data_IF_493783130064
#
_entry.id   IF_493783130064
#
_cell.length_a   1.000
_cell.length_b   1.000
_cell.length_c   1.000
_cell.angle_alpha   90.00
_cell.angle_beta   90.00
_cell.angle_gamma   90.00
#
_symmetry.space_group_name_H-M   'P 1'
#
loop_
_entity.id
_entity.type
_entity.pdbx_description
1 polymer ?
#
# COMPACT_ATOMS: atom_id res chain seq x y z
N UNK A 1 12.97 -10.72 -37.45
CA UNK A 1 12.84 -9.47 -36.45
C UNK A 1 12.29 -8.74 -37.52
N UNK A 2 11.17 -7.90 -36.73
CA UNK A 2 10.77 -6.83 -36.65
C UNK A 2 11.15 -5.74 -36.58
N UNK A 3 11.70 -4.37 -37.87
CA UNK A 3 12.62 -3.61 -38.41
C UNK A 3 11.61 -2.54 -37.28
N UNK A 4 12.61 -1.86 -36.31
CA UNK A 4 11.91 -0.68 -35.53
C UNK A 4 11.67 0.30 -36.42
N UNK A 5 10.35 0.52 -36.38
CA UNK A 5 10.33 2.43 -37.30
C UNK A 5 10.93 3.38 -36.42
N UNK A 6 11.18 4.43 -37.07
CA UNK A 6 12.33 5.41 -36.69
C UNK A 6 11.00 6.57 -37.04
N UNK A 7 11.75 7.89 -36.45
CA UNK A 7 11.35 9.39 -36.57
C UNK A 7 11.80 9.82 -38.59
N UNK A 8 12.47 9.14 -39.39
CA UNK A 8 12.59 8.67 -40.20
C UNK A 8 12.16 8.22 -41.13
N UNK A 9 11.33 7.04 -40.62
CA UNK A 9 10.19 6.19 -41.47
C UNK A 9 9.55 7.20 -41.90
N UNK A 10 8.94 7.84 -40.30
CA UNK A 10 7.65 8.30 -40.45
C UNK A 10 7.50 9.57 -41.13
N UNK A 11 8.71 10.27 -41.61
CA UNK A 11 9.26 11.86 -42.12
C UNK A 11 8.59 11.51 -43.83
N UNK A 12 9.36 10.32 -43.88
CA UNK A 12 9.04 9.70 -45.65
C UNK A 12 7.97 9.37 -45.76
N UNK A 13 6.81 8.41 -44.90
CA UNK A 13 5.83 8.26 -45.10
C UNK A 13 5.01 9.44 -45.10
N UNK A 14 4.94 9.96 -44.10
CA UNK A 14 4.26 11.43 -44.09
C UNK A 14 4.63 12.57 -45.27
N UNK A 15 5.59 12.25 -46.37
CA UNK A 15 6.18 12.95 -46.57
C UNK A 15 6.26 14.86 -46.14
N UNK A 16 7.22 14.41 -45.13
CA UNK A 16 7.24 16.00 -44.48
C UNK A 16 8.91 16.21 -43.90
N UNK A 17 9.17 16.94 -43.17
CA UNK A 17 10.80 16.97 -42.81
C UNK A 17 10.66 16.26 -41.14
N UNK A 18 11.85 15.77 -41.39
CA UNK A 18 11.99 15.38 -39.71
C UNK A 18 11.76 16.16 -38.53
N UNK A 19 12.17 17.38 -38.76
CA UNK A 19 11.63 18.58 -37.67
C UNK A 19 10.37 18.07 -37.90
N UNK A 20 9.26 18.02 -38.86
CA UNK A 20 7.92 18.60 -38.77
C UNK A 20 7.65 17.42 -37.55
N UNK A 21 8.12 16.02 -37.99
CA UNK A 21 7.27 14.86 -37.32
C UNK A 21 8.06 15.05 -35.94
N UNK A 22 8.62 15.81 -35.86
CA UNK A 22 9.35 15.81 -34.30
C UNK A 22 8.35 16.84 -33.36
N UNK A 23 8.10 17.71 -33.69
CA UNK A 23 7.16 19.11 -33.62
C UNK A 23 5.97 18.23 -33.24
N UNK A 24 4.86 17.56 -34.07
CA UNK A 24 4.13 17.05 -34.05
C UNK A 24 3.75 15.79 -32.89
N UNK A 25 5.34 14.73 -32.94
CA UNK A 25 4.91 13.85 -32.22
C UNK A 25 5.63 14.28 -30.44
N UNK A 26 5.80 15.85 -30.45
CA UNK A 26 6.43 16.09 -29.39
C UNK A 26 5.31 17.12 -28.90
N UNK A 27 4.75 17.70 -29.53
CA UNK A 27 3.35 19.01 -29.66
C UNK A 27 4.12 20.12 -29.52
N UNK A 28 5.54 20.38 -29.73
CA UNK A 28 6.58 22.03 -30.20
C UNK A 28 6.13 22.52 -31.17
N UNK A 29 5.41 24.10 -30.91
CA UNK A 29 6.01 25.00 -31.77
C UNK A 29 4.27 24.59 -32.23
N UNK A 30 4.17 25.78 -33.74
CA UNK A 30 3.62 25.60 -34.56
C UNK A 30 3.66 24.99 -36.02
N UNK A 31 2.79 23.89 -35.78
CA UNK A 31 3.03 22.42 -37.38
C UNK A 31 1.62 23.24 -37.99
N UNK A 32 1.68 23.91 -39.28
CA UNK A 32 0.44 23.29 -40.17
C UNK A 32 -0.55 22.45 -39.67
N UNK A 33 -1.73 22.60 -40.27
CA UNK A 33 -3.10 21.50 -40.03
C UNK A 33 -2.80 20.23 -41.00
N UNK A 34 -2.59 20.72 -42.10
CA UNK A 34 -2.56 19.77 -43.18
C UNK A 34 -0.92 19.18 -43.19
N UNK A 35 -0.11 19.32 -42.25
CA UNK A 35 1.37 18.61 -42.07
C UNK A 35 0.86 17.63 -40.95
N UNK A 36 -0.02 18.14 -39.45
CA UNK A 36 -0.31 17.45 -38.78
C UNK A 36 -1.09 16.72 -38.98
N UNK A 37 -2.22 16.61 -40.36
CA UNK A 37 -2.87 15.17 -40.45
C UNK A 37 -2.05 14.54 -41.33
N UNK A 38 -1.03 14.80 -41.99
CA UNK A 38 0.29 13.29 -42.77
C UNK A 38 0.55 12.85 -41.75
N UNK A 39 1.15 13.39 -41.11
CA UNK A 39 1.88 12.79 -39.53
C UNK A 39 1.19 11.96 -39.28
N UNK A 40 -0.34 12.33 -38.54
CA UNK A 40 -0.97 11.60 -37.60
C UNK A 40 -1.35 9.83 -38.39
N UNK A 41 -1.84 10.42 -40.07
CA UNK A 41 -1.77 9.43 -40.77
C UNK A 41 -0.71 8.55 -40.65
N UNK A 42 0.00 9.01 -40.94
CA UNK A 42 1.83 8.03 -41.05
C UNK A 42 1.66 7.40 -39.86
N UNK A 43 1.70 7.63 -38.91
CA UNK A 43 1.85 7.41 -37.27
C UNK A 43 0.81 5.90 -36.92
N UNK A 44 -0.24 6.05 -37.51
CA UNK A 44 -1.17 5.19 -37.98
C UNK A 44 -1.12 3.78 -38.90
N UNK A 45 -0.73 4.44 -40.21
CA UNK A 45 -0.57 3.40 -41.02
C UNK A 45 0.83 2.38 -40.34
N UNK A 46 1.99 3.25 -40.14
CA UNK A 46 3.29 2.56 -39.63
C UNK A 46 2.90 1.61 -38.16
N UNK A 47 1.65 1.99 -37.58
CA UNK A 47 1.40 1.52 -36.40
C UNK A 47 2.67 1.85 -35.01
N UNK A 48 3.11 3.23 -35.68
CA UNK A 48 4.26 3.79 -34.87
C UNK A 48 3.72 4.03 -33.02
N UNK A 49 4.20 3.25 -32.16
CA UNK A 49 4.33 3.77 -30.75
C UNK A 49 5.55 4.57 -30.43
N UNK A 50 5.52 5.65 -30.03
CA UNK A 50 6.45 6.51 -29.60
C UNK A 50 7.18 5.73 -28.36
N UNK A 51 8.54 5.24 -28.29
CA UNK A 51 9.33 4.85 -27.37
C UNK A 51 9.29 5.75 -25.93
N UNK A 52 8.89 5.14 -25.30
CA UNK A 52 8.57 5.78 -23.50
C UNK A 52 10.24 6.33 -23.43
N UNK A 53 10.98 5.65 -23.54
CA UNK A 53 12.75 5.66 -23.08
C UNK A 53 13.54 7.16 -23.95
N UNK A 54 12.93 6.62 -25.46
CA UNK A 54 13.65 7.78 -26.32
C UNK A 54 13.18 9.07 -25.96
N UNK A 55 12.41 9.31 -25.36
CA UNK A 55 11.63 10.44 -24.91
C UNK A 55 12.28 10.84 -23.42
N UNK A 56 12.16 10.00 -22.71
CA UNK A 56 13.07 10.13 -21.48
C UNK A 56 14.65 11.02 -21.59
N UNK A 57 15.15 10.32 -22.78
CA UNK A 57 16.87 10.31 -22.55
C UNK A 57 16.50 11.96 -23.57
N UNK A 58 15.70 12.58 -23.97
CA UNK A 58 15.43 13.82 -24.49
C UNK A 58 15.34 15.14 -24.02
N UNK A 59 15.26 14.62 -22.65
CA UNK A 59 14.16 16.21 -21.79
C UNK A 59 15.31 16.37 -20.66
N UNK A 60 16.28 16.12 -20.21
CA UNK A 60 17.59 16.49 -19.35
C UNK A 60 16.89 16.71 -18.22
N UNK A 61 15.34 16.16 -17.95
CA UNK A 61 15.22 16.46 -16.58
C UNK A 61 15.00 15.51 -15.73
N UNK A 62 15.89 15.39 -14.59
CA UNK A 62 15.99 14.44 -14.07
C UNK A 62 14.81 14.53 -12.92
N UNK A 63 14.17 13.58 -12.78
CA UNK A 63 12.61 13.34 -11.51
C UNK A 63 12.95 13.15 -10.06
N UNK A 64 12.54 13.71 -9.17
CA UNK A 64 13.00 13.40 -7.84
C UNK A 64 11.67 13.06 -6.99
N UNK A 65 11.95 11.62 -6.85
CA UNK A 65 11.65 11.11 -5.70
C UNK A 65 11.58 10.84 -4.60
N UNK A 66 10.42 10.97 -3.09
CA UNK A 66 11.24 11.04 -1.94
C UNK A 66 10.19 9.71 -1.37
N UNK A 67 10.59 8.93 -0.84
CA UNK A 67 9.79 8.46 0.28
C UNK A 67 9.66 7.87 1.46
N UNK A 68 8.72 7.94 2.21
CA UNK A 68 8.90 7.56 3.65
C UNK A 68 7.76 6.61 3.84
N UNK A 69 8.65 5.55 4.72
CA UNK A 69 8.17 4.69 5.12
C UNK A 69 8.94 4.27 6.74
N UNK A 70 7.73 3.49 7.13
CA UNK A 70 8.14 3.25 8.77
C UNK A 70 9.63 2.21 8.73
N UNK A 71 10.25 1.99 9.43
CA UNK A 71 11.76 1.38 9.85
C UNK A 71 11.36 0.05 9.65
N UNK A 72 12.19 -0.69 8.91
CA UNK A 72 11.87 -1.95 8.90
C UNK A 72 12.79 -2.91 9.85
N UNK A 73 13.71 -1.75 11.04
CA UNK A 73 14.40 -2.89 11.35
C UNK A 73 13.96 -2.34 13.04
N UNK A 74 12.77 -1.82 13.06
CA UNK A 74 11.87 -1.41 14.17
C UNK A 74 10.79 -2.27 13.98
N UNK A 75 9.95 -2.36 13.05
CA UNK A 75 8.79 -3.52 12.74
C UNK A 75 9.01 -4.08 11.38
N UNK A 76 9.31 -4.99 11.44
CA UNK A 76 9.21 -6.56 10.37
C UNK A 76 8.33 -6.21 9.31
N UNK A 77 7.18 -6.12 9.85
CA UNK A 77 6.34 -5.98 8.49
C UNK A 77 6.25 -4.96 7.22
N UNK A 78 7.12 -4.34 7.49
CA UNK A 78 7.99 -3.43 6.78
C UNK A 78 9.04 -3.57 5.86
N UNK A 79 9.48 -4.48 6.29
CA UNK A 79 11.04 -5.29 5.71
C UNK A 79 9.95 -5.90 3.39
N UNK A 80 9.19 -6.29 3.77
CA UNK A 80 8.69 -7.07 2.38
C UNK A 80 8.43 -5.55 1.15
N UNK A 81 7.90 -4.74 2.72
CA UNK A 81 7.35 -3.17 1.87
C UNK A 81 8.59 -2.66 1.14
N UNK A 82 10.04 -2.54 1.95
CA UNK A 82 11.65 -2.45 1.67
C UNK A 82 11.44 -2.88 0.13
N UNK A 83 11.92 -3.83 0.22
CA UNK A 83 12.03 -5.07 -0.91
C UNK A 83 11.49 -4.55 -2.04
N UNK A 84 10.00 -4.24 -2.01
CA UNK A 84 9.35 -4.09 -3.50
C UNK A 84 9.82 -2.73 -3.62
N UNK A 85 9.78 -1.87 -2.48
CA UNK A 85 10.85 -0.38 -3.45
C UNK A 85 11.85 -0.68 -3.92
N UNK A 86 13.10 -1.21 -3.62
CA UNK A 86 14.50 -1.51 -3.55
C UNK A 86 14.30 -1.90 -5.36
N UNK A 87 13.39 -2.89 -5.44
CA UNK A 87 13.26 -3.90 -6.92
C UNK A 87 13.22 -2.58 -7.90
N UNK A 88 11.96 -1.98 -7.50
CA UNK A 88 11.98 -0.80 -8.64
C UNK A 88 13.03 0.55 -8.81
N UNK A 89 13.49 0.49 -7.63
CA UNK A 89 14.34 1.12 -7.81
C UNK A 89 15.93 0.69 -8.76
N UNK A 90 15.82 -0.59 -8.51
CA UNK A 90 16.79 -1.20 -9.71
C UNK A 90 16.20 -1.38 -11.06
N UNK A 91 14.91 -1.60 -10.96
CA UNK A 91 14.17 -1.55 -12.61
C UNK A 91 14.40 0.12 -13.25
N UNK A 92 13.79 0.80 -12.49
CA UNK A 92 14.90 2.00 -13.26
C UNK A 92 16.04 2.77 -12.75
N UNK A 93 16.74 2.23 -12.48
CA UNK A 93 18.24 2.90 -12.25
C UNK A 93 19.09 3.41 -13.28
N UNK A 94 18.56 3.18 -14.88
CA UNK A 94 18.99 3.40 -15.71
C UNK A 94 18.41 4.83 -16.67
N UNK A 95 17.31 5.61 -15.78
CA UNK A 95 16.22 6.25 -16.25
C UNK A 95 16.91 7.07 -15.30
N UNK A 96 16.15 8.81 -16.13
CA UNK A 96 16.34 9.94 -15.24
C UNK A 96 15.55 10.07 -14.14
N UNK A 97 15.40 9.10 -13.30
CA UNK A 97 14.68 9.67 -11.78
C UNK A 97 15.50 9.29 -10.60
N UNK A 98 15.72 10.38 -10.04
CA UNK A 98 16.28 10.19 -8.32
C UNK A 98 15.76 9.58 -7.07
N UNK A 99 15.75 8.45 -6.73
CA UNK A 99 14.70 7.80 -5.79
C UNK A 99 15.51 7.89 -4.16
N UNK A 100 15.09 8.62 -3.53
CA UNK A 100 15.35 8.75 -2.18
C UNK A 100 14.35 7.89 -0.93
N UNK A 101 14.94 6.87 -0.16
CA UNK A 101 14.02 6.07 0.83
C UNK A 101 14.74 6.69 2.19
N UNK A 102 13.75 7.10 2.95
CA UNK A 102 13.43 7.92 4.16
C UNK A 102 12.58 7.00 5.30
N UNK A 103 13.31 6.57 6.45
CA UNK A 103 12.91 5.57 7.60
C UNK A 103 12.44 6.12 8.53
N UNK A 104 11.11 6.31 8.90
CA UNK A 104 10.53 6.70 10.61
C UNK A 104 10.37 5.72 11.40
N UNK A 105 10.72 6.18 12.59
CA UNK A 105 9.58 5.30 13.71
C UNK A 105 8.72 5.13 13.94
N UNK A 106 7.76 3.78 13.56
CA UNK A 106 6.24 3.05 13.59
C UNK A 106 5.95 3.82 14.92
N UNK A 107 6.71 4.23 16.44
CA UNK A 107 5.94 4.30 17.40
C UNK A 107 6.10 5.81 17.77
N UNK A 108 6.43 6.96 16.95
CA UNK A 108 7.02 7.80 17.12
C UNK A 108 6.15 8.98 15.71
N UNK A 109 5.02 9.29 16.13
CA UNK A 109 4.53 10.09 14.82
C UNK A 109 5.29 11.52 15.24
N UNK A 110 6.56 11.84 15.89
CA UNK A 110 6.91 13.44 15.77
C UNK A 110 8.58 13.06 15.07
N UNK A 111 8.57 11.77 15.16
CA UNK A 111 9.74 11.44 14.06
C UNK A 111 9.34 11.25 12.41
N UNK A 112 7.72 11.04 11.99
CA UNK A 112 7.18 11.07 10.69
C UNK A 112 7.01 12.96 10.43
N UNK A 113 6.54 13.31 11.24
CA UNK A 113 6.88 14.79 11.21
C UNK A 113 7.90 15.71 10.96
N UNK A 114 9.17 15.39 11.45
CA UNK A 114 10.46 16.06 11.21
C UNK A 114 10.62 15.51 9.76
N UNK A 115 10.60 14.26 9.28
CA UNK A 115 11.15 13.56 8.09
C UNK A 115 10.37 14.28 7.00
N UNK A 116 9.04 14.09 7.36
CA UNK A 116 7.96 14.60 6.19
C UNK A 116 8.15 16.08 5.84
N UNK A 117 8.48 16.82 7.20
CA UNK A 117 8.88 18.17 6.95
C UNK A 117 10.56 18.76 6.33
N UNK A 118 11.26 18.08 6.58
CA UNK A 118 12.95 17.95 5.60
C UNK A 118 12.54 17.36 3.89
N UNK A 119 11.85 16.65 3.89
CA UNK A 119 11.56 16.31 2.49
C UNK A 119 10.85 17.30 1.88
N UNK A 120 9.85 18.23 2.12
CA UNK A 120 8.96 18.85 1.93
C UNK A 120 9.78 20.28 1.44
N UNK A 121 10.83 20.75 1.83
CA UNK A 121 11.73 21.09 2.08
C UNK A 121 13.26 21.08 0.85
N UNK A 122 13.32 19.82 0.31
CA UNK A 122 13.91 19.79 -0.88
C UNK A 122 13.50 19.72 -1.82
N UNK A 123 12.13 20.09 -2.08
CA UNK A 123 10.63 19.99 -3.18
C UNK A 123 11.03 18.98 -4.04
N UNK A 124 10.66 17.88 -4.17
CA UNK A 124 11.15 16.77 -5.07
C UNK A 124 9.64 16.91 -5.65
N UNK A 125 9.91 16.23 -6.73
CA UNK A 125 8.75 16.11 -7.65
C UNK A 125 7.42 15.48 -7.33
N UNK A 126 7.94 14.29 -6.32
CA UNK A 126 6.71 12.98 -5.90
C UNK A 126 7.01 13.16 -4.03
N UNK A 127 6.25 12.74 -3.64
CA UNK A 127 6.72 11.61 -2.53
C UNK A 127 5.27 10.74 -2.04
N UNK A 128 5.92 9.67 -2.13
CA UNK A 128 5.62 8.18 -1.63
C UNK A 128 5.41 8.48 0.11
N UNK A 129 4.42 7.98 0.55
CA UNK A 129 4.95 7.29 1.92
C UNK A 129 3.50 6.86 2.65
N UNK A 130 3.62 6.11 3.87
CA UNK A 130 2.74 5.15 4.72
C UNK A 130 2.02 6.32 5.56
N UNK A 131 0.97 6.25 5.48
CA UNK A 131 -0.07 7.38 6.29
C UNK A 131 -0.53 6.88 7.31
N UNK A 132 0.65 6.42 8.06
CA UNK A 132 0.58 5.06 9.64
C UNK A 132 -0.10 5.99 10.76
N UNK A 133 0.07 7.73 10.51
CA UNK A 133 -0.53 8.18 11.53
C UNK A 133 -1.07 9.29 10.73
N UNK A 134 -2.69 9.21 11.20
CA UNK A 134 -3.74 10.21 10.70
C UNK A 134 -3.72 11.59 10.76
N UNK A 135 -3.25 12.52 11.74
CA UNK A 135 -3.30 13.85 12.05
C UNK A 135 -2.05 14.55 11.43
N UNK A 136 -0.70 13.55 11.33
CA UNK A 136 0.35 14.21 10.90
C UNK A 136 0.68 14.07 9.14
N UNK A 137 -0.37 12.56 8.65
CA UNK A 137 -0.50 12.14 7.34
C UNK A 137 -1.15 13.11 6.96
N UNK A 138 -2.43 14.22 7.24
CA UNK A 138 -3.16 14.99 7.07
C UNK A 138 -2.01 16.28 6.22
N UNK A 139 -1.18 16.56 7.80
CA UNK A 139 -0.65 17.60 7.69
C UNK A 139 0.34 17.75 6.41
N UNK A 140 1.28 16.39 6.31
CA UNK A 140 2.06 15.84 5.59
C UNK A 140 1.33 16.65 4.12
N UNK A 141 0.51 15.78 3.95
CA UNK A 141 -1.07 15.83 2.46
C UNK A 141 -1.43 17.71 2.08
N UNK A 142 -1.45 18.41 3.22
CA UNK A 142 -1.72 19.73 2.68
C UNK A 142 -0.49 20.40 2.50
N UNK A 143 0.79 20.02 3.01
CA UNK A 143 1.57 20.63 2.68
C UNK A 143 2.11 20.61 1.40
N UNK A 144 2.21 19.11 0.87
CA UNK A 144 2.33 18.82 -0.29
C UNK A 144 1.42 19.38 -1.64
N UNK A 145 0.16 19.24 -1.08
CA UNK A 145 -0.64 20.17 -2.31
C UNK A 145 -0.55 21.60 -2.34
N UNK A 146 -0.09 22.23 -1.28
CA UNK A 146 -0.18 23.70 -1.29
C UNK A 146 1.66 24.25 -2.68
N UNK A 147 2.43 22.86 -2.59
CA UNK A 147 3.53 22.90 -3.38
C UNK A 147 3.49 22.27 -4.65
N UNK A 148 2.03 21.87 -4.92
CA UNK A 148 1.66 20.80 -6.26
C UNK A 148 2.90 19.75 -5.94
N UNK A 149 3.39 19.49 -5.01
CA UNK A 149 4.02 18.07 -5.20
C UNK A 149 3.41 16.67 -4.89
N UNK A 150 3.33 15.89 -6.17
CA UNK A 150 2.64 14.94 -6.43
C UNK A 150 2.83 13.64 -5.49
N UNK A 151 1.46 13.62 -4.76
CA UNK A 151 1.72 12.82 -3.47
C UNK A 151 0.99 11.40 -4.10
N UNK A 152 1.72 10.06 -3.58
CA UNK A 152 1.09 8.91 -3.49
C UNK A 152 0.90 8.03 -1.98
N UNK A 153 0.21 7.20 -1.96
CA UNK A 153 0.44 6.24 -0.39
C UNK A 153 0.30 5.03 -0.93
N UNK A 154 0.76 4.13 0.13
CA UNK A 154 -0.30 2.52 0.32
C UNK A 154 -0.09 2.22 1.42
N UNK A 155 -0.61 0.98 1.79
CA UNK A 155 -1.31 0.39 2.84
C UNK A 155 -2.81 1.27 3.34
N UNK A 156 -2.43 2.42 3.95
CA UNK A 156 -3.91 3.02 4.53
C UNK A 156 -3.86 4.24 3.55
N UNK A 157 -5.48 3.78 3.33
CA UNK A 157 -6.05 5.12 2.55
C UNK A 157 -6.16 6.50 3.84
N UNK A 158 -5.40 7.73 2.98
CA UNK A 158 -5.97 8.65 3.96
C UNK A 158 -7.17 9.48 4.10
N UNK A 159 -7.82 10.10 5.02
CA UNK A 159 -9.07 10.99 4.82
C UNK A 159 -9.25 12.18 3.58
N UNK A 160 -8.15 12.57 3.39
CA UNK A 160 -7.82 14.11 2.70
C UNK A 160 -7.34 13.12 1.38
N UNK A 161 -7.42 14.24 0.20
CA UNK A 161 -7.05 14.54 -0.78
C UNK A 161 -5.34 13.82 -0.77
N UNK A 162 -5.06 12.40 -2.02
CA UNK A 162 -3.73 12.25 -2.16
C UNK A 162 -3.84 11.62 -4.21
N UNK A 163 -2.85 12.12 -4.65
CA UNK A 163 -3.23 12.07 -6.23
C UNK A 163 -3.12 10.15 -6.52
N UNK A 164 -2.19 9.36 -5.78
CA UNK A 164 -2.75 7.92 -5.84
C UNK A 164 -2.38 7.66 -4.86
N UNK A 165 -3.03 6.24 -4.43
CA UNK A 165 -3.20 5.50 -3.51
C UNK A 165 -3.34 3.31 -4.15
N UNK A 166 -2.57 2.79 -3.39
CA UNK A 166 -2.33 1.59 -3.97
C UNK A 166 -2.21 1.05 -1.93
N UNK A 167 -3.41 -0.02 -2.18
CA UNK A 167 -3.94 -0.77 -0.50
C UNK A 167 -4.69 -1.99 -0.73
N UNK A 168 -5.49 -2.16 0.36
CA UNK A 168 -6.72 -3.14 0.58
C UNK A 168 -7.94 -2.36 0.85
N UNK A 169 -9.01 -2.60 0.86
CA UNK A 169 -10.08 -1.45 1.33
C UNK A 169 -10.53 -2.50 2.49
N UNK A 170 -9.94 -2.25 3.51
CA UNK A 170 -9.36 -2.27 4.97
C UNK A 170 -10.92 -2.28 5.39
N UNK A 171 -12.00 -1.29 5.57
CA UNK A 171 -13.26 -1.80 5.66
C UNK A 171 -13.71 -3.06 5.54
N UNK A 172 -13.92 -3.71 4.08
CA UNK A 172 -14.04 -4.53 3.32
C UNK A 172 -13.03 -5.83 4.05
N UNK A 173 -12.12 -5.82 4.61
CA UNK A 173 -10.99 -6.69 5.03
C UNK A 173 -11.55 -6.99 6.52
N UNK A 174 -12.08 -6.18 7.17
CA UNK A 174 -12.68 -6.01 8.66
C UNK A 174 -14.15 -6.88 8.10
N UNK A 175 -14.78 -6.96 7.61
CA UNK A 175 -16.02 -7.32 7.24
C UNK A 175 -15.55 -9.07 6.45
N UNK A 176 -14.32 -9.41 6.01
CA UNK A 176 -13.81 -10.65 5.96
C UNK A 176 -13.70 -11.37 6.94
N UNK A 177 -12.82 -10.61 7.66
CA UNK A 177 -12.37 -11.48 9.33
C UNK A 177 -13.55 -11.55 10.23
N UNK A 178 -14.25 -10.68 10.09
CA UNK A 178 -15.82 -11.26 10.84
C UNK A 178 -16.27 -12.53 10.41
N UNK A 179 -16.62 -12.29 8.82
CA UNK A 179 -17.02 -13.37 7.78
C UNK A 179 -16.68 -14.90 8.53
N UNK A 180 -15.22 -14.67 8.32
CA UNK A 180 -13.94 -16.01 9.31
C UNK A 180 -13.88 -16.59 10.40
N UNK A 181 -14.90 -15.64 11.27
CA UNK A 181 -14.84 -15.68 12.30
C UNK A 181 -16.31 -16.73 12.48
N UNK A 182 -17.59 -15.75 12.14
CA UNK A 182 -18.64 -16.48 11.95
C UNK A 182 -18.60 -17.89 11.86
N UNK A 183 -17.89 -18.47 11.27
CA UNK A 183 -18.37 -19.95 10.82
C UNK A 183 -17.60 -20.27 12.21
N UNK A 184 -17.15 -20.53 13.05
CA UNK A 184 -16.40 -20.70 14.44
C UNK A 184 -17.44 -20.50 15.64
N UNK A 185 -18.38 -19.62 15.66
CA UNK A 185 -18.83 -19.04 16.43
C UNK A 185 -20.13 -19.75 16.92
N UNK A 186 -20.35 -20.19 18.67
CA UNK A 186 -21.70 -20.56 19.15
C UNK A 186 -21.87 -19.60 19.87
N UNK A 187 -23.68 -19.29 19.60
CA UNK A 187 -24.34 -18.17 19.64
C UNK A 187 -24.29 -18.31 21.52
N UNK A 188 -24.14 -19.38 22.31
CA UNK A 188 -24.29 -18.93 23.45
C UNK A 188 -23.11 -18.83 24.46
N UNK A 189 -21.56 -19.30 23.59
CA UNK A 189 -20.26 -19.49 24.36
C UNK A 189 -19.51 -18.75 23.76
N UNK A 190 -19.79 -17.82 22.62
CA UNK A 190 -18.69 -17.54 22.10
C UNK A 190 -18.75 -16.20 22.26
N UNK A 191 -17.69 -15.53 22.56
CA UNK A 191 -17.18 -13.39 22.96
C UNK A 191 -16.68 -13.36 22.43
N UNK A 192 -16.60 -12.41 21.24
CA UNK A 192 -15.66 -11.92 20.15
C UNK A 192 -14.81 -10.51 21.31
N UNK A 193 -12.86 -10.69 21.08
CA UNK A 193 -12.55 -9.58 21.23
C UNK A 193 -11.43 -9.22 20.15
N UNK A 194 -11.68 -7.78 19.62
CA UNK A 194 -11.03 -6.88 18.47
C UNK A 194 -9.55 -6.45 19.88
N UNK A 195 -8.61 -7.42 18.95
CA UNK A 195 -7.18 -6.63 20.12
C UNK A 195 -6.80 -5.46 18.86
N UNK A 196 -5.87 -4.73 19.42
CA UNK A 196 -4.70 -3.73 18.48
C UNK A 196 -4.00 -3.46 19.58
N UNK A 197 -2.81 -3.60 19.10
CA UNK A 197 -1.38 -4.02 19.35
C UNK A 197 -0.43 -3.00 19.62
N UNK A 198 0.28 -2.41 20.17
CA UNK A 198 1.15 -1.40 20.07
C UNK A 198 0.94 0.30 19.56
N UNK A 199 -0.35 -0.30 18.25
CA UNK A 199 -0.45 1.55 18.02
C UNK A 199 -1.57 2.50 18.42
N UNK A 200 -1.22 3.42 18.31
CA UNK A 200 -2.36 4.18 19.62
C UNK A 200 -3.95 4.96 18.70
N UNK A 201 -4.98 3.84 18.59
CA UNK A 201 -6.06 3.58 18.08
C UNK A 201 -6.65 4.75 16.97
N UNK A 202 -6.61 5.39 17.99
CA UNK A 202 -6.92 7.38 17.80
C UNK A 202 -6.21 7.70 16.48
N UNK A 203 -5.22 7.45 16.24
CA UNK A 203 -4.40 7.91 15.21
C UNK A 203 -4.24 7.26 13.97
N UNK A 204 -4.68 6.28 14.38
CA UNK A 204 -4.30 4.69 13.64
C UNK A 204 -5.63 4.06 12.64
N UNK A 205 -5.85 5.17 11.32
CA UNK A 205 -6.95 4.96 10.59
C UNK A 205 -6.99 3.11 9.68
N UNK A 206 -6.08 2.61 9.65
CA UNK A 206 -5.95 0.97 9.27
C UNK A 206 -6.67 0.25 10.47
N UNK A 207 -6.52 0.24 11.75
CA UNK A 207 -7.11 -0.08 13.00
C UNK A 207 -8.66 0.31 13.04
N UNK A 208 -8.67 1.55 12.86
CA UNK A 208 -10.61 1.77 13.14
C UNK A 208 -11.15 1.64 11.76
N UNK A 209 -10.25 1.98 10.38
CA UNK A 209 -11.21 0.89 9.25
C UNK A 209 -11.87 -0.52 9.36
N UNK A 210 -10.71 -1.46 9.72
CA UNK A 210 -10.60 -2.52 9.94
C UNK A 210 -11.72 -3.22 11.35
N UNK A 211 -11.72 -2.38 11.94
CA UNK A 211 -12.26 -2.72 13.66
C UNK A 211 -14.10 -2.14 12.62
N UNK A 212 -14.17 -0.88 12.51
CA UNK A 212 -15.41 -0.53 11.93
C UNK A 212 -16.04 -1.67 11.25
N UNK A 213 -15.38 -2.24 10.36
CA UNK A 213 -16.30 -3.19 8.85
C UNK A 213 -15.98 -4.15 9.64
N UNK A 214 -15.14 -4.93 10.81
CA UNK A 214 -15.93 -5.82 11.81
C UNK A 214 -16.72 -5.79 12.14
N UNK A 215 -17.00 -4.79 13.42
CA UNK A 215 -18.46 -4.37 13.76
C UNK A 215 -19.70 -4.39 12.79
N UNK A 216 -19.52 -3.98 11.61
CA UNK A 216 -20.72 -3.67 10.63
C UNK A 216 -21.11 -5.04 9.76
N UNK A 217 -20.29 -6.05 9.99
CA UNK A 217 -20.71 -7.16 9.33
C UNK A 217 -21.77 -7.97 10.91
N UNK A 218 -21.44 -7.86 11.78
CA UNK A 218 -22.50 -8.34 12.68
C UNK A 218 -23.92 -7.47 12.60
N UNK A 219 -23.57 -6.27 12.70
CA UNK A 219 -25.13 -5.59 12.40
C UNK A 219 -25.95 -5.76 11.48
N UNK A 220 -25.29 -5.71 10.42
CA UNK A 220 -25.93 -6.67 9.37
C UNK A 220 -27.23 -8.02 9.00
N UNK A 221 -26.11 -8.40 9.70
CA UNK A 221 -26.82 -10.11 9.78
C UNK A 221 -27.43 -10.26 11.48
N UNK A 222 -28.21 -8.78 11.79
CA UNK A 222 -28.48 -8.72 13.22
C UNK A 222 -28.81 -10.03 14.31
N UNK A 223 -27.07 -10.61 13.59
CA UNK A 223 -26.84 -12.06 14.92
C UNK A 223 -25.91 -10.77 16.02
N UNK A 224 -26.50 -11.63 17.32
CA UNK A 224 -26.05 -10.54 18.72
C UNK A 224 -24.94 -11.20 19.20
N UNK A 225 -23.72 -11.31 19.18
CA UNK A 225 -22.48 -11.52 19.86
C UNK A 225 -21.56 -10.33 20.69
N UNK A 226 -21.42 -10.80 22.02
CA UNK A 226 -20.58 -9.56 23.07
C UNK A 226 -19.44 -9.73 21.80
N UNK A 227 -19.14 -7.95 21.47
CA UNK A 227 -17.78 -8.15 20.55
C UNK A 227 -17.07 -6.75 21.92
N UNK A 228 -15.72 -7.41 22.28
CA UNK A 228 -15.09 -5.81 23.24
C UNK A 228 -14.51 -5.45 22.51
N UNK A 229 -13.76 -4.56 22.79
CA UNK A 229 -12.49 -4.16 22.25
C UNK A 229 -11.67 -4.01 22.91
N UNK A 230 -9.79 -3.79 23.01
CA UNK A 230 -8.52 -3.72 23.63
C UNK A 230 -7.65 -3.45 23.26
N UNK A 231 -7.17 -2.30 23.26
CA UNK A 231 -5.73 -1.60 22.72
C UNK A 231 -4.65 -2.63 24.04
N UNK A 232 -3.86 -3.15 23.57
CA UNK A 232 -2.82 -3.59 24.29
C UNK A 232 -1.28 -3.22 23.72
N UNK A 233 -0.51 -3.17 24.93
CA UNK A 233 0.87 -3.05 24.63
C UNK A 233 1.98 -4.30 24.42
N UNK A 234 2.52 -4.44 24.02
CA UNK A 234 3.82 -5.44 23.97
C UNK A 234 4.34 -6.06 24.90
N UNK A 235 4.70 -5.04 25.42
CA UNK A 235 5.88 -4.59 27.08
C UNK A 235 4.85 -5.34 28.15
N UNK A 236 3.44 -5.73 28.20
CA UNK A 236 2.47 -6.24 28.79
C UNK A 236 1.50 -6.50 28.52
N UNK A 237 1.50 -7.48 27.10
CA UNK A 237 0.34 -8.60 26.80
C UNK A 237 0.15 -9.56 27.39
N UNK A 238 1.02 -10.35 27.93
CA UNK A 238 0.26 -11.31 28.72
C UNK A 238 -0.60 -11.31 29.69
N UNK A 239 0.07 -10.03 30.67
CA UNK A 239 -1.09 -9.44 31.71
C UNK A 239 -2.49 -8.99 31.49
N UNK A 240 -2.32 -8.48 30.40
CA UNK A 240 -3.47 -7.36 30.06
C UNK A 240 -4.75 -8.01 29.45
N UNK A 241 -4.28 -9.67 28.58
CA UNK A 241 -4.73 -10.40 27.63
C UNK A 241 -5.38 -11.32 28.57
N UNK A 242 -4.92 -11.63 29.67
CA UNK A 242 -5.25 -12.07 30.62
C UNK A 242 -6.92 -11.56 31.54
N UNK A 243 -6.11 -10.40 31.31
CA UNK A 243 -7.22 -9.64 32.38
C UNK A 243 -8.14 -9.59 31.39
N UNK A 244 -8.39 -9.23 30.16
CA UNK A 244 -9.33 -9.15 29.02
C UNK A 244 -10.30 -10.29 28.87
N UNK A 245 -9.67 -11.49 29.05
CA UNK A 245 -9.86 -12.72 28.50
C UNK A 245 -10.80 -13.10 29.98
N UNK A 246 -10.26 -12.83 31.30
CA UNK A 246 -11.12 -12.71 32.75
C UNK A 246 -12.19 -12.39 32.79
N UNK A 247 -12.17 -11.34 32.76
CA UNK A 247 -13.04 -9.85 32.42
C UNK A 247 -14.48 -10.24 31.72
N UNK A 248 -14.17 -10.61 30.64
CA UNK A 248 -14.73 -10.59 29.47
C UNK A 248 -15.29 -11.86 28.74
N UNK A 249 -14.86 -13.05 29.55
CA UNK A 249 -14.72 -14.72 28.77
C UNK A 249 -14.54 -14.92 27.63
N UNK A 250 -13.68 -13.97 26.81
CA UNK A 250 -13.15 -13.39 24.81
C UNK A 250 -12.74 -14.72 25.36
N UNK A 251 -12.95 -15.59 24.03
CA UNK A 251 -12.47 -16.81 23.64
C UNK A 251 -12.26 -16.61 22.10
N UNK A 252 -12.82 -15.39 21.32
CA UNK A 252 -12.28 -15.48 19.98
C UNK A 252 -12.01 -14.27 19.00
N UNK A 253 -10.42 -14.26 19.17
CA UNK A 253 -10.21 -13.16 18.88
C UNK A 253 -9.97 -12.80 17.14
N UNK A 254 -10.30 -11.63 16.90
CA UNK A 254 -9.43 -10.58 15.50
C UNK A 254 -8.85 -9.38 16.01
N UNK A 255 -7.50 -9.72 15.73
CA UNK A 255 -6.45 -9.10 15.49
C UNK A 255 -6.14 -8.17 14.70
N UNK A 256 -6.45 -6.59 14.72
CA UNK A 256 -5.82 -5.75 13.60
C UNK A 256 -4.62 -5.38 13.01
N UNK A 257 -3.61 -5.72 14.09
CA UNK A 257 -2.51 -5.04 13.31
C UNK A 257 -1.99 -6.75 12.92
N UNK A 258 0.10 -6.78 12.46
CA UNK A 258 0.34 -7.92 12.27
C UNK A 258 0.70 -8.59 13.10
N UNK A 259 0.64 -8.40 14.49
CA UNK A 259 1.07 -8.95 15.52
C UNK A 259 0.10 -9.74 15.85
N UNK A 260 -0.17 -10.61 15.04
CA UNK A 260 -1.41 -11.81 15.72
C UNK A 260 -0.63 -12.82 16.13
N UNK A 261 0.59 -13.12 16.32
CA UNK A 261 1.11 -14.27 16.88
C UNK A 261 1.43 -13.95 18.67
N UNK A 262 1.15 -13.22 18.63
CA UNK A 262 1.38 -12.39 20.30
C UNK A 262 0.18 -12.83 21.17
N UNK A 263 -1.48 -12.70 20.12
CA UNK A 263 -2.43 -13.50 20.94
C UNK A 263 -2.25 -14.71 21.09
N UNK A 264 -2.03 -15.20 19.94
CA UNK A 264 -1.59 -16.97 20.05
C UNK A 264 -0.60 -17.59 20.81
N UNK A 265 0.36 -16.77 20.73
CA UNK A 265 1.84 -16.99 22.25
C UNK A 265 1.21 -16.59 23.38
N UNK A 266 0.24 -16.09 23.76
CA UNK A 266 -0.28 -15.68 25.05
C UNK A 266 -1.55 -16.74 25.25
N UNK A 267 -2.17 -17.20 24.42
CA UNK A 267 -3.06 -18.15 24.66
C UNK A 267 -2.18 -20.04 25.14
N UNK A 268 -1.32 -19.59 24.38
CA UNK A 268 -0.50 -21.03 24.33
C UNK A 268 0.32 -20.57 26.29
N UNK A 269 0.77 -19.54 26.84
CA UNK A 269 1.39 -19.34 27.36
C UNK A 269 0.30 -20.11 28.66
N UNK A 270 -0.74 -19.47 28.49
CA UNK A 270 -1.74 -19.23 29.57
C UNK A 270 -2.34 -20.70 29.53
N UNK A 271 -2.02 -21.65 28.64
CA UNK A 271 -2.91 -23.03 28.33
C UNK A 271 -4.05 -23.04 28.19
N UNK A 272 -4.42 -22.11 27.22
CA UNK A 272 -5.97 -21.68 26.96
C UNK A 272 -6.21 -21.57 25.23
N UNK A 273 -7.68 -22.24 24.81
CA UNK A 273 -7.50 -22.27 24.03
C UNK A 273 -8.79 -20.82 23.27
N UNK A 274 -8.49 -20.50 22.33
CA UNK A 274 -9.40 -19.68 21.59
C UNK A 274 -9.04 -19.72 19.64
N UNK A 275 -9.99 -19.00 19.05
CA UNK A 275 -9.99 -19.01 17.80
C UNK A 275 -9.39 -17.37 17.89
N UNK A 276 -8.43 -17.51 16.89
CA UNK A 276 -7.78 -16.13 16.26
C UNK A 276 -7.22 -16.20 14.87
N UNK A 277 -7.75 -15.10 14.61
CA UNK A 277 -7.76 -14.38 13.04
C UNK A 277 -7.24 -13.29 12.85
N UNK A 278 -6.25 -12.81 12.29
CA UNK A 278 -5.81 -11.74 12.03
C UNK A 278 -4.69 -11.26 10.89
N UNK A 279 -3.80 -10.45 10.68
CA UNK A 279 -3.49 -9.62 9.76
C UNK A 279 -1.57 -10.59 9.10
N UNK A 280 -1.44 -10.94 8.36
CA UNK A 280 0.02 -10.67 7.69
C UNK A 280 0.35 -11.71 7.97
N UNK A 281 1.92 -12.46 6.94
CA UNK A 281 2.82 -13.42 6.96
C UNK A 281 3.98 -12.77 7.68
N UNK A 282 4.08 -12.87 8.81
CA UNK A 282 5.34 -12.23 9.54
C UNK A 282 5.83 -14.39 10.16
N UNK A 283 6.83 -14.15 9.78
CA UNK A 283 7.21 -15.29 10.43
C UNK A 283 6.73 -16.53 11.78
N UNK A 284 6.48 -15.39 12.33
CA UNK A 284 5.89 -16.10 13.74
C UNK A 284 4.18 -15.87 12.97
N UNK A 285 3.70 -15.31 13.04
CA UNK A 285 2.05 -15.82 12.52
C UNK A 285 2.28 -16.96 11.59
N UNK A 286 3.42 -17.27 10.82
CA UNK A 286 3.32 -18.52 10.30
C UNK A 286 3.31 -19.63 10.79
N UNK A 287 4.51 -19.71 11.91
CA UNK A 287 4.51 -20.33 12.71
C UNK A 287 3.20 -20.93 13.15
N UNK A 288 2.59 -20.28 14.19
CA UNK A 288 0.87 -20.36 14.69
C UNK A 288 0.27 -20.99 14.15
N UNK A 289 0.10 -20.46 12.73
CA UNK A 289 -0.81 -20.77 11.63
C UNK A 289 -0.39 -22.32 11.13
N UNK A 290 0.75 -22.67 11.22
CA UNK A 290 0.88 -23.83 10.51
C UNK A 290 0.53 -24.79 11.47
N UNK A 291 0.83 -24.39 13.04
CA UNK A 291 0.43 -25.26 14.50
C UNK A 291 -0.86 -25.09 14.79
N UNK A 292 -1.91 -24.60 14.03
CA UNK A 292 -3.43 -24.95 14.17
C UNK A 292 -4.00 -23.38 15.04
N UNK A 293 -2.93 -22.98 15.91
CA UNK A 293 -3.32 -21.84 16.78
C UNK A 293 -3.81 -20.10 16.45
N UNK A 294 -3.42 -20.30 14.76
CA UNK A 294 -4.16 -19.15 14.41
C UNK A 294 -5.06 -20.02 12.95
N UNK A 295 -6.23 -19.14 13.21
CA UNK A 295 -6.88 -20.17 12.10
C UNK A 295 -7.02 -19.66 10.76
N UNK A 296 -7.01 -18.40 10.33
CA UNK A 296 -6.35 -17.80 9.46
C UNK A 296 -5.65 -16.16 9.69
N UNK A 297 -4.91 -15.89 8.38
CA UNK A 297 -4.56 -14.67 8.34
C UNK A 297 -4.44 -13.83 7.11
N UNK A 298 -5.25 -12.64 7.04
CA UNK A 298 -5.23 -11.87 5.65
C UNK A 298 -4.45 -11.37 5.55
N UNK A 299 -3.65 -11.79 4.21
CA UNK A 299 -2.47 -11.15 3.47
C UNK A 299 -2.95 -10.11 2.63
N UNK A 300 -1.98 -8.86 3.39
CA UNK A 300 -2.21 -7.41 2.92
C UNK A 300 -1.40 -7.00 1.40
N UNK A 301 -0.48 -8.13 0.89
CA UNK A 301 0.53 -8.17 0.18
C UNK A 301 1.62 -6.75 0.29
N UNK A 302 1.81 -6.52 1.40
CA UNK A 302 2.46 -5.25 1.26
C UNK A 302 3.82 -4.69 0.51
N UNK A 303 4.74 -5.90 -0.45
CA UNK A 303 5.57 -5.87 -0.99
C UNK A 303 4.73 -5.12 -2.59
N UNK A 304 3.86 -5.97 -3.26
CA UNK A 304 2.87 -5.47 -4.21
C UNK A 304 2.85 -4.02 -3.65
N UNK A 305 1.83 -3.80 -2.70
CA UNK A 305 1.29 -2.54 -2.50
C UNK A 305 2.34 -1.31 -2.83
N UNK A 306 3.91 -1.77 -2.16
CA UNK A 306 4.77 -0.96 -2.33
C UNK A 306 5.50 -0.74 -3.54
N UNK A 307 5.45 -1.92 -4.27
CA UNK A 307 6.07 -1.73 -5.77
C UNK A 307 5.45 -1.08 -6.66
N UNK A 308 4.14 -1.50 -6.38
CA UNK A 308 2.72 -0.77 -7.36
C UNK A 308 2.44 0.69 -7.73
N UNK A 309 2.84 1.14 -6.23
CA UNK A 309 2.41 2.52 -5.68
C UNK A 309 4.03 3.39 -6.24
N UNK A 310 4.97 2.65 -6.31
CA UNK A 310 6.37 3.77 -6.56
C UNK A 310 6.19 3.49 -8.31
N UNK A 311 6.13 2.20 -9.08
CA UNK A 311 6.25 2.23 -9.85
C UNK A 311 5.31 3.30 -10.48
N UNK A 312 3.99 2.91 -10.24
CA UNK A 312 2.87 4.18 -11.21
C UNK A 312 3.49 5.54 -11.25
N UNK A 313 4.19 6.36 -9.88
CA UNK A 313 4.40 7.39 -9.86
C UNK A 313 5.52 7.42 -10.88
N UNK A 314 6.89 6.91 -10.59
CA UNK A 314 7.74 6.72 -11.76
C UNK A 314 7.37 6.53 -13.27
N UNK A 315 6.19 6.16 -13.89
CA UNK A 315 6.10 5.80 -14.83
C UNK A 315 4.76 7.17 -15.15
N UNK A 316 4.58 8.01 -14.02
CA UNK A 316 3.40 8.69 -14.24
C UNK A 316 4.96 10.14 -14.58
N UNK A 317 5.51 10.24 -13.95
CA UNK A 317 6.71 11.07 -13.64
C UNK A 317 7.47 11.15 -15.42
N UNK A 318 8.35 10.31 -15.64
CA UNK A 318 9.02 9.36 -17.26
C UNK A 318 8.53 9.17 -18.13
N UNK A 319 6.91 9.08 -18.05
CA UNK A 319 6.19 8.31 -19.33
C UNK A 319 4.81 9.29 -19.45
N UNK A 320 4.19 9.67 -18.41
CA UNK A 320 3.16 10.44 -18.42
C UNK A 320 1.85 9.55 -18.65
N UNK A 321 2.28 8.28 -18.09
CA UNK A 321 1.04 7.38 -17.93
C UNK A 321 0.36 7.55 -16.94
N UNK A 322 -1.01 7.13 -16.75
CA UNK A 322 -2.47 7.54 -15.99
C UNK A 322 -2.56 6.36 -15.78
N UNK A 323 -2.48 6.46 -14.27
CA UNK A 323 -3.13 5.38 -13.26
C UNK A 323 -4.49 5.67 -12.35
N UNK A 324 -5.38 4.54 -12.22
CA UNK A 324 -6.01 4.79 -11.25
C UNK A 324 -5.82 5.61 -9.56
N UNK A 325 -6.61 6.19 -9.58
CA UNK A 325 -6.29 7.34 -8.55
C UNK A 325 -6.26 6.21 -7.13
N UNK A 326 -6.80 5.00 -7.05
CA UNK A 326 -7.21 4.83 -6.07
C UNK A 326 -7.37 3.39 -6.89
N UNK A 327 -5.99 2.17 -6.31
CA UNK A 327 -6.01 0.96 -6.35
C UNK A 327 -6.13 -0.28 -5.47
N UNK A 328 -7.49 -0.88 -5.20
CA UNK A 328 -7.24 -1.89 -4.27
C UNK A 328 -6.84 -3.30 -5.07
N UNK A 329 -6.26 -3.85 -4.20
CA UNK A 329 -5.45 -5.24 -3.95
C UNK A 329 -6.77 -6.32 -3.72
N UNK A 330 -7.04 -7.52 -4.04
CA UNK A 330 -7.46 -8.79 -3.56
C UNK A 330 -7.13 -8.71 -2.06
N UNK A 331 -8.84 -9.30 -1.04
CA UNK A 331 -8.09 -9.88 -0.05
C UNK A 331 -7.58 -11.34 0.06
N UNK A 332 -6.72 -11.31 0.58
CA UNK A 332 -6.05 -12.94 0.18
C UNK A 332 -6.01 -13.58 1.67
N UNK A 333 -6.53 -14.71 2.00
CA UNK A 333 -7.36 -15.38 2.88
C UNK A 333 -6.13 -16.59 2.70
N UNK A 334 -5.62 -16.88 3.64
CA UNK A 334 -4.60 -17.55 4.14
C UNK A 334 -4.89 -18.97 5.59
N UNK A 335 -4.66 -19.72 5.01
CA UNK A 335 -4.72 -20.59 6.30
C UNK A 335 -3.54 -21.80 6.29
N UNK A 336 -3.34 -23.09 7.31
CA UNK A 336 -2.28 -23.79 7.51
C UNK A 336 -2.45 -24.75 5.87
N UNK A 337 -3.24 -24.88 5.13
CA UNK A 337 -3.11 -25.45 3.35
C UNK A 337 -2.25 -24.60 3.20
N UNK A 338 -2.66 -23.63 2.50
CA UNK A 338 -2.39 -22.75 1.71
C UNK A 338 -1.21 -21.85 1.48
N UNK A 339 -0.76 -21.39 3.04
CA UNK A 339 0.67 -20.72 3.25
C UNK A 339 1.79 -21.30 2.50
N UNK A 340 1.82 -22.29 2.61
CA UNK A 340 3.32 -23.05 1.44
C UNK A 340 3.57 -21.62 0.74
N UNK A 341 2.29 -21.47 -0.33
CA UNK A 341 2.28 -20.72 -1.98
C UNK A 341 2.57 -19.38 -2.04
N UNK A 342 2.75 -18.84 -0.57
CA UNK A 342 3.84 -17.26 -0.15
C UNK A 342 4.57 -17.24 0.28
N UNK A 343 5.15 -18.81 0.44
CA UNK A 343 6.91 -18.85 1.07
C UNK A 343 7.72 -18.75 0.15
#
# INVERSE_FOLDING_TARGET
MKRKITIKDIAKVANVSIGTVDRVIHNRGKVSEKALQKVNDALKELDYKANPLARSLKNNVVYTISILIPDPQKDSYWLPCQQGIMEIITEYEAFDVDISVHYFDPSEPESFSQIGARLIGKSPDAVLFVPLFERESDVLLQKLNKKDILSATFNSLPRNHVDQHVGQDLYLSGRVGAKLISDFLHPSTSKIGVVHIDEAFNNAIHMQQKEEGFKSFYETYATKYDIFTKTINTDNIHSTLLDFIESHGVNVFFVTTSKTYEVARTLELLNKNGIVVGYDLLQENIKYLTEGKIQFLIHQAPRMQASLSLKSLVEKLLFKKEYPKKQFLPIEIINSENVKSYL
#
